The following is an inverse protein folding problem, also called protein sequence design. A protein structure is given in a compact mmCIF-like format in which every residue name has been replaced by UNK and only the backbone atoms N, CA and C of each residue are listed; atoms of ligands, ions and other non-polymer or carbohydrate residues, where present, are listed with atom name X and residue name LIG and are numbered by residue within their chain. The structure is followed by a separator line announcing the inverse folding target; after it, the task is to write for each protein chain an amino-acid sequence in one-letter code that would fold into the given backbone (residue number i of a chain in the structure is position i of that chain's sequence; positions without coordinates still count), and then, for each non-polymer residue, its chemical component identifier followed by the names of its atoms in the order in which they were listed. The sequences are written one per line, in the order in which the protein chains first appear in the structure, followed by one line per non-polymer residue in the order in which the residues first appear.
data_IF_174617047046
#
_entry.id   IF_174617047046
#
_cell.length_a   1.000
_cell.length_b   1.000
_cell.length_c   1.000
_cell.angle_alpha   90.00
_cell.angle_beta   90.00
_cell.angle_gamma   90.00
#
_symmetry.space_group_name_H-M   'P 1'
#
loop_
_entity.id
_entity.type
_entity.pdbx_description
1 polymer ?
#
# COMPACT_ATOMS: atom_id res chain seq x y z
N UNK A 1 35.94 -50.84 -3.52
CA UNK A 1 35.06 -50.18 -4.01
C UNK A 1 35.73 -48.71 -4.09
N UNK A 2 36.48 -48.37 -4.77
CA UNK A 2 37.01 -46.99 -5.27
C UNK A 2 37.33 -46.48 -6.91
N UNK A 3 36.73 -47.16 -7.44
CA UNK A 3 37.09 -46.55 -8.71
C UNK A 3 35.75 -46.24 -9.48
N UNK A 4 34.66 -45.56 -8.49
CA UNK A 4 33.99 -44.94 -9.45
C UNK A 4 33.37 -43.47 -9.73
N UNK A 5 34.66 -42.73 -8.69
CA UNK A 5 34.40 -41.33 -8.72
C UNK A 5 35.48 -40.75 -9.73
N UNK A 6 36.04 -41.27 -10.66
CA UNK A 6 36.98 -40.79 -11.61
C UNK A 6 37.02 -40.10 -12.57
N UNK A 7 35.68 -39.62 -12.64
CA UNK A 7 35.20 -38.45 -14.29
C UNK A 7 34.18 -37.45 -13.90
N UNK A 8 34.19 -36.87 -12.73
CA UNK A 8 33.48 -35.83 -12.30
C UNK A 8 34.56 -35.09 -11.35
N UNK A 9 34.64 -33.66 -12.16
CA UNK A 9 35.66 -32.95 -11.75
C UNK A 9 34.42 -31.93 -10.93
N UNK A 10 33.73 -31.58 -9.79
CA UNK A 10 32.66 -30.92 -10.01
C UNK A 10 33.16 -29.09 -10.13
N UNK A 11 34.40 -28.80 -10.02
CA UNK A 11 35.21 -27.54 -10.01
C UNK A 11 35.80 -27.21 -11.50
N UNK A 12 35.59 -28.15 -12.78
CA UNK A 12 35.93 -28.40 -14.42
C UNK A 12 34.72 -27.10 -14.63
N UNK A 13 35.47 -25.86 -15.17
CA UNK A 13 35.47 -24.87 -15.28
C UNK A 13 34.32 -24.12 -14.75
N UNK A 14 35.20 -23.79 -13.52
CA UNK A 14 34.58 -22.86 -12.57
C UNK A 14 35.76 -21.78 -12.51
N UNK A 15 35.48 -20.41 -12.14
CA UNK A 15 36.26 -19.19 -11.91
C UNK A 15 36.47 -19.44 -10.41
N UNK A 16 37.68 -18.74 -10.20
CA UNK A 16 38.24 -19.03 -8.96
C UNK A 16 37.31 -18.38 -7.69
N UNK A 17 36.69 -17.12 -8.01
CA UNK A 17 36.00 -16.81 -6.97
C UNK A 17 34.42 -17.73 -7.12
N UNK A 18 33.57 -18.65 -7.88
CA UNK A 18 33.02 -19.41 -7.96
C UNK A 18 33.19 -20.69 -7.08
N UNK A 19 34.49 -21.15 -6.93
CA UNK A 19 34.95 -22.21 -6.35
C UNK A 19 35.18 -21.63 -4.86
N UNK A 20 35.70 -21.01 -4.31
CA UNK A 20 35.78 -19.74 -3.38
C UNK A 20 33.85 -19.86 -2.48
N UNK A 21 33.30 -19.49 -3.24
CA UNK A 21 31.48 -19.68 -2.89
C UNK A 21 31.47 -21.13 -2.92
N UNK A 22 31.33 -21.48 -3.41
CA UNK A 22 31.39 -23.09 -3.31
C UNK A 22 31.59 -23.89 -2.38
N UNK A 23 33.29 -23.46 -1.93
CA UNK A 23 33.91 -24.30 -0.40
C UNK A 23 33.53 -23.43 0.68
N UNK A 24 32.48 -22.15 0.33
CA UNK A 24 32.35 -21.13 1.91
C UNK A 24 31.43 -21.68 2.38
N UNK A 25 31.37 -22.05 4.37
CA UNK A 25 30.75 -22.35 5.46
C UNK A 25 29.49 -22.07 5.06
N UNK A 26 28.90 -20.91 4.65
CA UNK A 26 28.01 -20.38 4.61
C UNK A 26 26.95 -20.83 3.17
N UNK A 27 27.82 -21.75 2.10
CA UNK A 27 27.32 -22.19 0.88
C UNK A 27 26.33 -23.01 1.12
N UNK A 28 24.57 -22.76 0.20
CA UNK A 28 23.49 -23.52 0.54
C UNK A 28 22.60 -22.78 1.52
N UNK A 29 23.49 -21.90 2.94
CA UNK A 29 23.08 -20.92 4.07
C UNK A 29 22.83 -19.54 3.78
N UNK A 30 23.39 -19.33 2.41
CA UNK A 30 23.07 -17.88 2.02
C UNK A 30 21.80 -17.02 1.80
N UNK A 31 21.21 -16.97 3.58
CA UNK A 31 19.89 -16.25 3.41
C UNK A 31 20.46 -14.85 3.59
N UNK A 32 19.87 -13.86 2.65
CA UNK A 32 19.62 -13.00 2.58
C UNK A 32 18.32 -12.61 3.44
N UNK A 33 18.92 -11.20 4.49
CA UNK A 33 18.17 -10.70 5.80
C UNK A 33 17.18 -9.92 5.26
N UNK A 34 16.12 -10.31 5.12
CA UNK A 34 14.85 -9.76 4.40
C UNK A 34 14.78 -8.17 4.70
N UNK A 35 15.28 -7.78 5.97
CA UNK A 35 15.28 -6.46 6.11
C UNK A 35 15.68 -5.72 5.17
N UNK A 36 16.80 -6.00 4.30
CA UNK A 36 17.59 -5.52 2.98
C UNK A 36 17.49 -5.33 1.78
N UNK A 37 16.57 -5.96 1.67
CA UNK A 37 15.77 -6.56 0.14
C UNK A 37 15.33 -5.27 -0.59
N UNK A 38 15.54 -4.62 -2.07
CA UNK A 38 14.95 -4.00 -2.81
C UNK A 38 14.08 -4.49 -2.95
N UNK A 39 13.33 -5.48 -3.30
CA UNK A 39 12.08 -5.68 -3.51
C UNK A 39 11.24 -6.38 -2.09
N UNK A 40 11.48 -6.29 -1.07
CA UNK A 40 10.90 -6.03 0.29
C UNK A 40 9.37 -5.71 0.45
N UNK A 41 9.03 -4.42 -0.24
CA UNK A 41 7.80 -3.43 -0.54
C UNK A 41 6.45 -3.81 -1.30
N UNK A 42 6.83 -4.53 -2.31
CA UNK A 42 6.16 -5.02 -3.01
C UNK A 42 4.89 -5.63 -2.60
N UNK A 43 4.88 -6.98 -2.73
CA UNK A 43 4.19 -7.86 -2.27
C UNK A 43 3.88 -9.06 -1.46
N UNK A 44 5.19 -8.86 -0.49
CA UNK A 44 5.53 -10.11 0.41
C UNK A 44 5.29 -10.40 1.72
N UNK A 45 3.71 -9.71 2.16
CA UNK A 45 3.35 -10.12 3.29
C UNK A 45 2.28 -10.87 3.12
N UNK A 46 2.17 -12.27 3.99
CA UNK A 46 1.05 -13.13 4.04
C UNK A 46 0.14 -12.43 4.38
N UNK A 47 -1.13 -12.53 3.62
CA UNK A 47 -2.73 -11.82 4.14
C UNK A 47 -2.94 -13.31 5.17
N UNK A 48 -2.39 -13.01 6.20
CA UNK A 48 -2.94 -13.31 8.10
C UNK A 48 -4.53 -13.99 7.47
N UNK A 49 -5.46 -13.10 6.86
CA UNK A 49 -6.92 -13.83 6.80
C UNK A 49 -6.84 -15.17 6.38
N UNK A 50 -6.00 -15.36 5.59
CA UNK A 50 -6.03 -17.22 4.85
C UNK A 50 -5.43 -18.47 5.61
N UNK A 51 -4.96 -18.14 7.25
CA UNK A 51 -4.12 -19.07 8.13
C UNK A 51 -4.93 -19.59 8.77
N UNK A 52 -5.34 -20.89 9.05
CA UNK A 52 -6.34 -21.12 10.28
C UNK A 52 -5.87 -20.97 11.40
N UNK A 53 -6.33 -19.71 12.33
CA UNK A 53 -6.43 -19.06 13.48
C UNK A 53 -6.89 -19.64 14.67
N UNK A 54 -6.99 -21.26 15.23
CA UNK A 54 -7.76 -21.82 16.09
C UNK A 54 -7.52 -20.95 17.49
N UNK A 55 -6.69 -20.46 17.75
CA UNK A 55 -6.56 -19.36 18.93
C UNK A 55 -6.90 -17.84 18.95
N UNK A 56 -7.25 -17.44 17.77
CA UNK A 56 -7.32 -16.29 17.14
C UNK A 56 -6.52 -14.95 17.90
N UNK A 57 -4.85 -15.76 18.02
CA UNK A 57 -4.12 -15.47 18.14
C UNK A 57 -3.05 -13.92 17.48
N UNK A 58 -3.49 -14.54 16.53
CA UNK A 58 -3.34 -14.01 15.39
C UNK A 58 -4.43 -12.38 14.61
N UNK A 59 -5.45 -13.22 14.25
CA UNK A 59 -6.67 -12.32 13.73
C UNK A 59 -7.28 -11.82 14.86
N UNK A 60 -7.17 -11.85 16.23
CA UNK A 60 -7.65 -11.24 17.18
C UNK A 60 -6.56 -9.92 17.91
N UNK A 61 -5.32 -9.89 17.52
CA UNK A 61 -4.50 -9.27 17.51
C UNK A 61 -4.71 -7.89 16.60
N UNK A 62 -5.13 -8.48 15.45
CA UNK A 62 -4.94 -7.39 14.29
C UNK A 62 -6.71 -6.57 14.12
N UNK A 63 -7.68 -7.46 14.95
CA UNK A 63 -8.89 -6.72 14.94
C UNK A 63 -9.05 -5.26 16.04
N UNK A 64 -8.13 -6.05 17.17
CA UNK A 64 -7.53 -5.45 18.18
C UNK A 64 -7.12 -3.79 18.19
N UNK A 65 -6.12 -3.90 17.57
CA UNK A 65 -5.53 -2.98 16.09
C UNK A 65 -6.30 -2.31 15.91
N UNK A 66 -6.89 -2.77 14.70
CA UNK A 66 -7.58 -2.06 13.98
C UNK A 66 -8.90 -1.69 14.62
N UNK A 67 -9.72 -1.82 15.93
CA UNK A 67 -10.21 -1.40 16.58
C UNK A 67 -9.60 -0.09 17.61
N UNK A 68 -8.64 -0.33 18.22
CA UNK A 68 -8.06 0.46 18.52
C UNK A 68 -7.61 1.98 18.28
N UNK A 69 -7.24 1.34 16.51
CA UNK A 69 -6.91 2.56 15.63
C UNK A 69 -8.02 3.68 15.54
N UNK A 70 -9.28 2.99 15.66
CA UNK A 70 -10.73 3.45 15.10
C UNK A 70 -11.15 4.39 16.47
N UNK A 71 -10.89 3.43 17.99
CA UNK A 71 -10.87 4.05 19.15
C UNK A 71 -10.62 5.25 18.99
N UNK A 72 -9.52 5.79 18.48
CA UNK A 72 -8.86 6.75 18.81
C UNK A 72 -9.10 8.48 17.81
N UNK A 73 -9.87 7.52 16.69
CA UNK A 73 -10.70 8.69 16.10
C UNK A 73 -12.16 9.22 16.35
N UNK A 74 -11.88 10.57 16.77
CA UNK A 74 -13.07 10.84 17.29
C UNK A 74 -14.25 10.81 16.52
N UNK A 75 -15.57 10.98 17.45
CA UNK A 75 -16.66 10.28 16.92
C UNK A 75 -17.33 10.75 15.26
N UNK A 76 -16.78 12.40 15.23
CA UNK A 76 -16.59 13.00 13.92
C UNK A 76 -16.18 11.87 12.65
N UNK A 77 -15.32 11.01 12.87
CA UNK A 77 -14.89 10.50 11.78
C UNK A 77 -15.29 9.06 11.47
N UNK A 78 -16.99 8.71 11.95
CA UNK A 78 -17.71 7.40 12.20
C UNK A 78 -18.51 8.01 11.15
N UNK A 79 -18.91 8.70 10.55
CA UNK A 79 -20.20 9.66 10.10
C UNK A 79 -19.70 9.26 8.31
N UNK A 80 -18.31 9.15 8.01
CA UNK A 80 -18.06 8.84 7.17
C UNK A 80 -16.88 6.91 7.18
N UNK A 81 -16.68 6.79 5.98
CA UNK A 81 -15.98 5.54 5.85
C UNK A 81 -14.48 5.98 5.64
N UNK A 82 -13.69 5.10 5.63
CA UNK A 82 -12.54 5.12 5.08
C UNK A 82 -12.14 5.55 3.78
N UNK A 83 -12.76 5.32 3.01
CA UNK A 83 -12.78 6.00 1.66
C UNK A 83 -13.18 7.13 1.43
N UNK A 84 -14.24 7.73 1.78
CA UNK A 84 -14.75 8.79 1.93
C UNK A 84 -13.96 10.04 2.71
N UNK A 85 -13.51 9.10 3.59
CA UNK A 85 -12.38 10.48 4.49
C UNK A 85 -11.09 10.45 3.83
N UNK A 86 -10.91 9.87 3.14
CA UNK A 86 -9.45 10.29 1.68
C UNK A 86 -9.63 11.21 0.92
N UNK A 87 -11.44 10.96 0.54
CA UNK A 87 -12.10 11.97 -0.19
C UNK A 87 -11.77 13.37 -0.10
N UNK A 88 -12.24 13.24 1.42
CA UNK A 88 -12.73 14.80 1.74
C UNK A 88 -10.81 15.27 2.21
N UNK A 89 -9.75 14.53 2.61
CA UNK A 89 -8.40 15.07 2.64
C UNK A 89 -8.10 15.70 1.29
N UNK A 90 -8.43 15.13 0.12
CA UNK A 90 -8.35 15.33 -1.08
C UNK A 90 -8.75 16.85 -1.78
N UNK A 91 -10.05 16.58 -0.94
CA UNK A 91 -10.89 18.51 -0.69
C UNK A 91 -10.43 19.22 0.30
N UNK A 92 -9.63 19.26 1.14
CA UNK A 92 -9.31 19.62 2.08
C UNK A 92 -10.26 20.16 3.04
N UNK A 93 -11.19 19.12 2.99
CA UNK A 93 -12.37 19.24 3.91
C UNK A 93 -12.38 18.32 4.78
N UNK A 94 -13.19 18.61 6.33
CA UNK A 94 -12.93 18.29 7.56
C UNK A 94 -14.46 17.65 7.60
N UNK A 95 -14.59 16.00 8.64
CA UNK A 95 -15.86 15.58 8.81
C UNK A 95 -17.05 16.46 9.07
N UNK A 96 -16.97 17.13 9.77
CA UNK A 96 -18.00 18.01 9.92
C UNK A 96 -18.34 19.51 8.79
N UNK A 97 -18.81 18.62 8.02
CA UNK A 97 -19.26 19.80 6.69
C UNK A 97 -20.45 19.16 6.04
N UNK A 98 -20.98 20.40 5.38
CA UNK A 98 -22.41 19.80 5.05
C UNK A 98 -22.37 19.87 3.47
N UNK A 99 -23.59 19.65 2.52
CA UNK A 99 -23.44 19.34 0.94
C UNK A 99 -23.28 20.54 0.70
N UNK A 100 -23.85 21.52 1.00
CA UNK A 100 -23.57 23.42 0.56
C UNK A 100 -22.17 23.34 0.57
N UNK A 101 -21.20 23.04 1.79
CA UNK A 101 -19.97 23.71 1.60
C UNK A 101 -18.41 22.40 0.47
N UNK A 102 -19.62 21.46 0.69
CA UNK A 102 -18.70 20.33 0.02
C UNK A 102 -18.81 20.95 -1.89
N UNK A 103 -20.20 21.07 -2.38
CA UNK A 103 -20.07 21.37 -3.71
C UNK A 103 -19.68 23.12 -3.89
N UNK A 104 -19.71 23.66 -2.80
CA UNK A 104 -18.81 24.73 -3.07
C UNK A 104 -17.31 24.80 -3.18
N UNK A 105 -16.66 23.64 -2.48
CA UNK A 105 -15.53 24.11 -2.37
C UNK A 105 -15.17 22.59 -3.60
N UNK A 106 -15.82 21.50 -4.24
CA UNK A 106 -15.71 21.33 -5.45
C UNK A 106 -15.59 22.48 -6.81
N UNK A 107 -16.44 23.18 -6.80
CA UNK A 107 -16.65 24.18 -7.70
C UNK A 107 -15.17 25.20 -8.11
N UNK A 108 -14.93 25.49 -6.41
CA UNK A 108 -13.62 26.27 -6.27
C UNK A 108 -12.43 25.30 -7.40
N UNK A 109 -12.18 24.44 -6.63
CA UNK A 109 -11.33 23.16 -6.75
C UNK A 109 -11.33 23.40 -8.52
N UNK A 110 -12.15 22.97 -9.18
CA UNK A 110 -12.38 22.62 -10.37
C UNK A 110 -11.81 24.15 -11.19
N UNK A 111 -12.76 25.43 -10.93
CA UNK A 111 -12.20 26.55 -11.69
C UNK A 111 -10.68 26.64 -11.50
N UNK A 112 -10.31 26.34 -10.30
CA UNK A 112 -8.04 26.55 -10.09
C UNK A 112 -7.35 25.04 -11.26
N UNK A 113 -8.58 24.16 -11.04
CA UNK A 113 -7.73 23.16 -12.14
C UNK A 113 -8.79 23.25 -13.58
N UNK A 114 -8.91 23.63 -14.07
CA UNK A 114 -9.85 23.39 -15.02
C UNK A 114 -8.78 24.51 -16.40
N UNK A 115 -8.43 23.68 -17.56
CA UNK A 115 -7.53 23.96 -18.50
C UNK A 115 -7.91 25.59 -19.27
N UNK A 116 -9.17 25.13 -19.60
CA UNK A 116 -9.89 27.17 -19.92
C UNK A 116 -9.46 27.98 -19.26
N UNK A 117 -9.56 27.58 -17.35
CA UNK A 117 -8.80 29.18 -16.63
C UNK A 117 -7.28 29.12 -16.76
N UNK A 118 -6.91 27.71 -17.17
CA UNK A 118 -5.11 28.15 -16.87
C UNK A 118 -4.56 28.10 -18.14
N UNK A 119 -5.02 28.66 -19.43
CA UNK A 119 -4.92 29.07 -20.64
C UNK A 119 -4.72 27.98 -21.53
N UNK A 120 -4.84 26.82 -21.28
CA UNK A 120 -5.07 25.17 -21.59
C UNK A 120 -3.70 24.61 -21.13
N UNK A 121 -3.80 24.97 -20.12
CA UNK A 121 -2.14 23.89 -19.68
C UNK A 121 -3.22 22.70 -18.94
N UNK A 122 -2.40 21.42 -19.37
CA UNK A 122 -2.99 19.87 -19.00
C UNK A 122 -2.15 19.76 -17.93
N UNK A 123 -1.03 20.55 -16.96
CA UNK A 123 -0.26 20.41 -15.88
C UNK A 123 -0.99 19.57 -14.64
N UNK A 124 -2.20 20.33 -14.72
CA UNK A 124 -3.52 19.83 -13.41
C UNK A 124 -4.51 18.85 -13.77
N UNK A 125 -4.97 18.35 -15.44
CA UNK A 125 -5.99 17.17 -15.50
C UNK A 125 -5.54 16.03 -14.59
N UNK A 126 -4.34 15.86 -14.11
CA UNK A 126 -4.75 14.68 -12.73
C UNK A 126 -5.09 14.83 -11.90
N UNK A 127 -4.70 15.84 -11.23
CA UNK A 127 -5.09 16.47 -10.16
C UNK A 127 -6.88 16.49 -10.15
N UNK A 128 -7.22 17.74 -10.85
CA UNK A 128 -8.78 17.50 -11.60
C UNK A 128 -9.54 16.07 -11.47
N UNK A 129 -9.01 15.20 -12.14
CA UNK A 129 -9.42 13.96 -12.10
C UNK A 129 -9.79 13.75 -10.74
N UNK A 130 -8.63 13.22 -10.10
CA UNK A 130 -8.88 12.77 -8.53
C UNK A 130 -9.81 13.57 -7.52
N UNK A 131 -9.92 15.22 -7.62
CA UNK A 131 -11.02 15.96 -7.53
C UNK A 131 -12.72 15.67 -7.72
N UNK A 132 -12.72 15.07 -9.05
CA UNK A 132 -14.20 14.93 -9.72
C UNK A 132 -14.26 13.29 -8.91
N UNK A 133 -13.42 12.19 -8.83
CA UNK A 133 -13.58 11.38 -8.21
C UNK A 133 -13.75 11.03 -6.78
N UNK A 134 -13.03 12.21 -5.85
CA UNK A 134 -13.65 12.30 -4.81
C UNK A 134 -15.30 12.84 -4.45
N UNK A 135 -15.33 13.84 -5.37
CA UNK A 135 -16.72 14.75 -5.40
C UNK A 135 -17.80 13.31 -5.84
N UNK A 136 -17.60 12.99 -6.54
CA UNK A 136 -18.50 11.76 -6.93
C UNK A 136 -18.86 10.74 -6.32
N UNK A 137 -17.59 10.33 -5.74
CA UNK A 137 -18.16 8.76 -3.85
C UNK A 137 -19.09 10.06 -2.72
N UNK A 138 -18.07 11.15 -2.53
CA UNK A 138 -18.74 12.06 -1.45
C UNK A 138 -20.38 12.00 -1.46
N UNK A 139 -20.83 12.77 -3.16
CA UNK A 139 -21.92 13.04 -3.28
C UNK A 139 -22.84 11.76 -2.96
N UNK A 140 -22.64 10.34 -2.92
CA UNK A 140 -23.44 9.28 -2.59
C UNK A 140 -23.33 9.10 -1.30
N UNK A 141 -22.15 9.54 -0.49
CA UNK A 141 -22.34 8.86 0.75
C UNK A 141 -23.59 9.48 1.72
N UNK A 142 -23.93 8.08 2.59
CA UNK A 142 -24.74 8.47 3.49
C UNK A 142 -25.19 9.38 4.42
N UNK A 143 -23.92 9.94 5.01
CA UNK A 143 -23.71 10.77 5.84
C UNK A 143 -23.99 12.47 5.01
N UNK A 144 -24.54 12.65 4.22
CA UNK A 144 -24.90 13.99 2.97
C UNK A 144 -26.62 13.36 2.70
N UNK A 145 -27.59 12.51 3.36
CA UNK A 145 -28.71 11.74 2.73
C UNK A 145 -29.63 12.39 4.14
#
# INVERSE_FOLDING_TARGET
MRQFNAGYDYFEGMEAEEILRAQSPLHGWETHTRAFRPDAGVDGVPRWADFADPLEAISGRARAHVRRSQAGMGPQNHRFTPDERRALDVLGLNADIDRRELRQRYTSLLRKYHPDHNGGDRGHEARLQVVVEAYQLLRRAAAFA
#
